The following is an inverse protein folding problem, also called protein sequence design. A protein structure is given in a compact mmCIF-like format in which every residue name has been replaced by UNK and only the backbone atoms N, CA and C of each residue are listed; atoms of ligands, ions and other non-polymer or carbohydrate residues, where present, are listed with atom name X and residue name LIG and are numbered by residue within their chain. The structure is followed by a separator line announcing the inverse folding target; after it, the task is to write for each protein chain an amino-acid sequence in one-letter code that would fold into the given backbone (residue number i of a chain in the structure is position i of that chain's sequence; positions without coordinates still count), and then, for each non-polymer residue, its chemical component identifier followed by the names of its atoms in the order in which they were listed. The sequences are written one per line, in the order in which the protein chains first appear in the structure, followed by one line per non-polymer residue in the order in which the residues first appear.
data_IF_953832327256
#
_entry.id   IF_953832327256
#
_cell.length_a   1.000
_cell.length_b   1.000
_cell.length_c   1.000
_cell.angle_alpha   90.00
_cell.angle_beta   90.00
_cell.angle_gamma   90.00
#
_symmetry.space_group_name_H-M   'P 1'
#
loop_
_entity.id
_entity.type
_entity.pdbx_description
1 polymer ?
#
# COMPACT_ATOMS: atom_id res chain seq x y z
N UNK A 1 17.94 -28.43 20.83
CA UNK A 1 17.60 -27.43 21.11
C UNK A 1 18.87 -26.33 21.39
N UNK A 2 19.90 -26.64 21.05
CA UNK A 2 20.75 -25.72 20.62
C UNK A 2 21.12 -26.14 19.33
N UNK A 3 20.96 -26.73 18.40
CA UNK A 3 21.23 -26.64 16.86
C UNK A 3 20.19 -26.08 16.48
N UNK A 4 18.70 -25.61 16.57
CA UNK A 4 17.73 -24.80 16.58
C UNK A 4 17.88 -23.34 17.08
N UNK A 5 18.64 -23.18 18.20
CA UNK A 5 19.28 -21.87 18.10
C UNK A 5 19.96 -21.52 17.96
N UNK A 6 21.49 -22.42 17.17
CA UNK A 6 22.28 -21.98 16.54
C UNK A 6 21.94 -21.10 15.25
N UNK A 7 20.65 -22.30 13.79
CA UNK A 7 20.51 -21.65 13.39
C UNK A 7 19.24 -20.98 12.78
N UNK A 8 19.07 -20.25 14.71
CA UNK A 8 18.22 -19.36 14.11
C UNK A 8 18.61 -18.12 13.49
N UNK A 9 19.43 -17.69 13.49
CA UNK A 9 19.95 -16.13 12.56
C UNK A 9 19.87 -16.85 10.82
N UNK A 10 20.20 -17.47 10.69
CA UNK A 10 20.47 -18.41 9.32
C UNK A 10 18.56 -18.59 8.74
N UNK A 11 17.92 -19.30 9.66
CA UNK A 11 16.39 -18.88 9.35
C UNK A 11 15.93 -17.45 9.07
N UNK A 12 16.22 -16.91 9.99
CA UNK A 12 15.53 -15.25 10.20
C UNK A 12 16.67 -14.58 8.34
N UNK A 13 17.62 -14.96 8.22
CA UNK A 13 18.25 -14.47 6.91
C UNK A 13 17.11 -15.02 5.85
N UNK A 14 17.49 -16.26 5.70
CA UNK A 14 16.54 -17.04 4.54
C UNK A 14 15.18 -16.45 4.75
N UNK A 15 15.05 -16.40 5.64
CA UNK A 15 12.99 -15.68 5.47
C UNK A 15 13.01 -14.22 5.24
N UNK A 16 13.53 -13.34 5.52
CA UNK A 16 14.13 -12.01 5.39
C UNK A 16 14.16 -11.76 3.58
N UNK A 17 14.79 -13.03 2.94
CA UNK A 17 15.44 -12.95 1.81
C UNK A 17 14.18 -13.56 0.68
N UNK A 18 13.72 -14.32 1.59
CA UNK A 18 12.43 -14.69 0.50
C UNK A 18 11.02 -13.81 0.66
N UNK A 19 10.69 -13.17 1.82
CA UNK A 19 9.82 -12.56 1.97
C UNK A 19 9.86 -10.92 1.59
N UNK A 20 11.26 -10.73 1.22
CA UNK A 20 11.65 -9.32 0.68
C UNK A 20 11.88 -9.74 -1.29
N UNK A 21 11.68 -10.74 -1.62
CA UNK A 21 11.69 -11.31 -2.88
C UNK A 21 9.78 -11.09 -3.36
N UNK A 22 9.11 -12.06 -2.46
CA UNK A 22 7.93 -11.93 -2.95
C UNK A 22 7.52 -10.55 -2.73
N UNK A 23 7.64 -10.02 -1.74
CA UNK A 23 7.47 -7.92 -1.31
C UNK A 23 8.02 -7.48 -2.86
N UNK A 24 8.82 -7.86 -3.43
CA UNK A 24 9.33 -6.93 -4.47
C UNK A 24 8.63 -7.50 -5.96
N UNK A 25 8.33 -8.80 -6.23
CA UNK A 25 7.37 -9.32 -6.99
C UNK A 25 6.22 -9.27 -7.23
N UNK A 26 5.06 -8.97 -5.99
CA UNK A 26 4.15 -8.40 -5.73
C UNK A 26 3.86 -7.14 -6.09
N UNK A 27 4.84 -6.32 -5.46
CA UNK A 27 4.77 -4.67 -5.70
C UNK A 27 4.97 -4.70 -7.21
N UNK A 28 5.71 -5.19 -7.69
CA UNK A 28 5.61 -4.92 -9.42
C UNK A 28 4.38 -5.03 -10.10
N UNK A 29 3.96 -6.33 -9.42
CA UNK A 29 2.37 -6.99 -10.00
C UNK A 29 1.35 -5.58 -10.14
N UNK A 30 1.26 -5.09 -8.69
CA UNK A 30 0.62 -4.12 -8.09
C UNK A 30 0.56 -2.81 -8.58
N UNK A 31 1.77 -2.61 -8.81
CA UNK A 31 2.61 -1.09 -9.83
C UNK A 31 2.14 -1.55 -11.41
N UNK A 32 2.12 -2.79 -11.83
CA UNK A 32 2.25 -2.87 -13.46
C UNK A 32 0.38 -2.85 -13.29
N UNK A 33 -0.40 -3.34 -12.54
CA UNK A 33 -1.74 -3.63 -12.55
C UNK A 33 -2.70 -1.93 -12.71
N UNK A 34 -1.46 -1.20 -11.86
CA UNK A 34 -2.18 -0.06 -11.76
C UNK A 34 -1.74 1.23 -12.88
N UNK A 35 -0.68 0.56 -13.82
CA UNK A 35 -0.47 1.22 -14.99
C UNK A 35 -0.80 0.49 -16.31
N UNK A 36 -1.58 -0.44 -16.41
CA UNK A 36 -2.32 -1.01 -16.84
C UNK A 36 -3.89 -0.80 -17.09
N UNK A 37 -4.30 -0.54 -16.02
CA UNK A 37 -5.66 0.13 -16.03
C UNK A 37 -5.47 1.64 -16.02
N UNK A 38 -4.73 2.57 -15.81
CA UNK A 38 -4.27 3.83 -16.20
C UNK A 38 -4.36 4.00 -17.61
N UNK A 39 -3.55 3.39 -18.61
CA UNK A 39 -3.49 3.27 -19.84
C UNK A 39 -4.87 2.62 -20.60
N UNK A 40 -5.57 1.90 -19.84
CA UNK A 40 -6.60 0.96 -20.49
C UNK A 40 -7.86 2.26 -20.15
N UNK A 41 -7.94 3.04 -19.31
CA UNK A 41 -8.78 4.04 -18.84
C UNK A 41 -8.78 5.35 -19.98
N UNK A 42 -7.50 5.45 -20.42
CA UNK A 42 -6.75 6.65 -21.54
C UNK A 42 -6.98 6.65 -22.71
N UNK A 43 -7.30 5.14 -22.99
CA UNK A 43 -7.51 4.89 -24.12
C UNK A 43 -9.19 4.44 -24.70
N UNK A 44 -9.59 4.43 -23.42
CA UNK A 44 -11.34 4.25 -23.86
C UNK A 44 -11.86 5.33 -25.19
N UNK A 45 -12.59 4.86 -26.13
CA UNK A 45 -13.36 5.61 -26.88
C UNK A 45 -14.94 5.14 -26.31
N UNK A 46 -15.09 6.77 -26.07
CA UNK A 46 -16.20 7.60 -25.35
C UNK A 46 -17.59 7.42 -26.44
N UNK A 47 -17.27 7.85 -27.58
CA UNK A 47 -18.23 7.88 -28.89
C UNK A 47 -19.24 6.92 -28.91
N UNK A 48 -19.80 6.56 -27.46
CA UNK A 48 -20.68 4.96 -27.47
C UNK A 48 -22.21 5.72 -27.43
N UNK A 49 -23.27 4.96 -28.65
CA UNK A 49 -24.09 5.26 -28.75
C UNK A 49 -25.16 4.35 -27.37
N UNK A 50 -24.43 3.71 -26.53
CA UNK A 50 -24.74 2.15 -25.79
C UNK A 50 -24.70 3.12 -23.73
N UNK A 51 -26.17 3.14 -23.83
CA UNK A 51 -26.21 4.50 -21.92
C UNK A 51 -25.81 4.17 -21.34
N UNK A 52 -25.28 2.37 -21.05
CA UNK A 52 -25.05 1.54 -19.86
C UNK A 52 -23.39 1.55 -19.67
N UNK A 53 -22.93 2.17 -21.05
CA UNK A 53 -21.17 1.94 -21.33
C UNK A 53 -20.63 3.26 -21.41
N UNK A 54 -19.31 3.23 -20.28
CA UNK A 54 -18.59 4.65 -20.31
C UNK A 54 -17.96 4.69 -21.27
N UNK A 55 -17.47 3.44 -22.15
CA UNK A 55 -16.33 3.67 -23.44
C UNK A 55 -15.71 1.96 -23.25
N UNK A 56 -15.49 2.30 -24.93
CA UNK A 56 -14.88 0.42 -24.57
C UNK A 56 -13.51 0.64 -25.34
N UNK A 57 -12.79 -0.27 -25.45
CA UNK A 57 -11.59 -0.35 -26.15
C UNK A 57 -11.29 -2.08 -26.77
N UNK A 58 -10.97 -2.03 -28.24
CA UNK A 58 -10.33 -3.40 -28.60
C UNK A 58 -8.63 -3.16 -28.43
N UNK A 59 -8.38 -4.31 -27.75
CA UNK A 59 -7.19 -4.62 -28.06
C UNK A 59 -6.44 -6.18 -28.05
N UNK A 60 -5.71 -6.72 -28.21
CA UNK A 60 -5.09 -7.58 -29.04
C UNK A 60 -3.96 -7.99 -28.04
N UNK A 61 -3.53 -9.09 -27.49
CA UNK A 61 -2.19 -9.89 -26.64
C UNK A 61 -2.50 -11.23 -27.11
N UNK A 62 -1.56 -11.57 -27.54
CA UNK A 62 -1.12 -13.24 -28.03
C UNK A 62 -1.86 -14.14 -28.85
N UNK A 63 -2.00 -13.25 -29.85
CA UNK A 63 -3.10 -13.40 -31.05
C UNK A 63 -4.44 -13.15 -31.25
N UNK A 64 -5.10 -12.72 -29.31
CA UNK A 64 -5.96 -12.85 -29.15
C UNK A 64 -6.93 -11.37 -29.40
N UNK A 65 -8.05 -11.52 -29.72
CA UNK A 65 -9.03 -9.98 -29.64
C UNK A 65 -9.73 -9.78 -27.97
N UNK A 66 -9.40 -8.89 -27.83
CA UNK A 66 -10.73 -8.43 -26.95
C UNK A 66 -11.52 -6.75 -26.86
N UNK A 67 -12.57 -7.26 -26.93
CA UNK A 67 -13.75 -6.22 -26.93
C UNK A 67 -13.80 -5.72 -25.05
N UNK A 68 -13.67 -4.80 -24.57
CA UNK A 68 -13.57 -4.54 -23.07
C UNK A 68 -14.40 -3.27 -22.79
N UNK A 69 -15.35 -3.42 -22.60
CA UNK A 69 -16.93 -2.03 -22.42
C UNK A 69 -16.25 -1.85 -20.52
N UNK A 70 -16.28 -0.63 -20.22
CA UNK A 70 -16.19 0.05 -18.91
C UNK A 70 -18.06 0.46 -19.02
N UNK A 71 -18.69 0.33 -17.79
CA UNK A 71 -19.37 0.38 -17.49
C UNK A 71 -19.31 1.26 -16.46
N UNK A 72 -20.55 2.49 -16.65
CA UNK A 72 -20.78 3.58 -15.84
C UNK A 72 -20.76 3.82 -14.25
N UNK A 73 -21.30 2.37 -14.10
CA UNK A 73 -21.35 1.94 -12.45
C UNK A 73 -21.58 0.22 -12.37
N UNK A 74 -21.97 -0.22 -11.15
CA UNK A 74 -21.78 -1.61 -11.03
C UNK A 74 -22.66 -2.43 -11.80
N UNK A 75 -23.03 -3.08 -12.48
CA UNK A 75 -23.67 -4.15 -13.05
C UNK A 75 -25.06 -4.11 -12.30
N UNK A 76 -26.22 -4.40 -12.55
CA UNK A 76 -27.00 -5.38 -12.04
C UNK A 76 -27.29 -6.22 -11.39
N UNK A 77 -26.52 -7.43 -12.13
CA UNK A 77 -26.07 -8.79 -11.79
C UNK A 77 -24.59 -9.30 -12.41
N UNK A 78 -23.87 -9.57 -10.90
CA UNK A 78 -22.67 -9.53 -11.30
C UNK A 78 -22.35 -11.17 -12.30
N UNK A 79 -21.53 -11.15 -13.01
CA UNK A 79 -21.17 -12.49 -13.48
C UNK A 79 -20.71 -13.82 -12.38
N UNK A 80 -21.45 -14.86 -12.88
CA UNK A 80 -20.81 -16.34 -11.97
C UNK A 80 -19.33 -15.79 -11.55
N UNK A 81 -18.42 -15.67 -12.56
CA UNK A 81 -17.16 -15.05 -11.86
C UNK A 81 -16.55 -14.09 -12.20
N UNK A 82 -15.88 -13.68 -11.00
CA UNK A 82 -15.63 -11.42 -10.88
C UNK A 82 -14.18 -11.87 -10.70
N UNK A 83 -12.97 -11.46 -11.73
CA UNK A 83 -11.81 -11.65 -11.58
C UNK A 83 -11.48 -10.10 -11.21
N UNK A 84 -11.16 -10.07 -9.21
CA UNK A 84 -10.88 -8.77 -8.57
C UNK A 84 -9.20 -8.80 -8.86
N UNK A 85 -8.79 -7.27 -8.97
CA UNK A 85 -7.19 -7.30 -8.88
C UNK A 85 -7.22 -6.49 -7.75
N UNK A 86 -7.31 -7.41 -6.63
CA UNK A 86 -7.29 -6.48 -5.01
C UNK A 86 -5.91 -7.60 -4.53
N UNK A 87 -5.50 -8.57 -5.35
CA UNK A 87 -4.42 -9.51 -4.28
C UNK A 87 -2.94 -9.01 -4.70
N UNK A 88 -2.88 -7.99 -5.33
CA UNK A 88 -1.57 -7.64 -5.51
C UNK A 88 -1.17 -6.41 -4.61
N UNK A 89 -2.00 -5.53 -4.58
CA UNK A 89 -2.18 -4.71 -3.27
C UNK A 89 -1.95 -4.78 -1.60
N UNK A 90 -3.15 -6.34 -1.41
CA UNK A 90 -2.95 -7.16 -0.31
C UNK A 90 -1.90 -7.73 0.07
N UNK A 91 -1.37 -8.34 -1.13
CA UNK A 91 0.19 -9.48 -1.03
C UNK A 91 1.26 -8.30 -0.87
N UNK A 92 1.21 -7.46 -1.52
CA UNK A 92 2.04 -6.06 -1.45
C UNK A 92 2.56 -5.74 0.50
N UNK A 93 0.86 -5.69 0.78
CA UNK A 93 0.77 -4.84 2.14
C UNK A 93 1.38 -6.08 3.12
N UNK A 94 0.79 -7.29 2.77
CA UNK A 94 1.15 -8.07 4.08
C UNK A 94 2.79 -8.57 3.80
N UNK A 95 3.32 -8.81 2.49
CA UNK A 95 4.93 -9.34 2.58
C UNK A 95 5.81 -8.02 3.09
N UNK A 96 5.21 -6.59 3.15
CA UNK A 96 5.68 -5.08 3.36
C UNK A 96 5.68 -5.13 4.99
N UNK A 97 4.21 -5.75 5.56
CA UNK A 97 4.18 -5.62 6.96
C UNK A 97 5.26 -6.70 7.92
N UNK A 98 4.71 -7.83 7.05
CA UNK A 98 5.96 -8.61 7.81
C UNK A 98 7.60 -8.78 7.59
N UNK A 99 8.01 -7.58 6.28
CA UNK A 99 9.19 -7.27 6.23
C UNK A 99 9.54 -6.28 7.47
N UNK A 100 8.71 -5.13 7.92
CA UNK A 100 8.59 -4.38 8.70
C UNK A 100 8.72 -5.11 10.60
N UNK A 101 8.15 -6.52 10.52
CA UNK A 101 8.19 -7.31 11.62
C UNK A 101 9.93 -7.51 11.85
N UNK A 102 9.94 -8.54 10.24
CA UNK A 102 11.29 -9.18 10.48
C UNK A 102 12.44 -8.33 10.84
N UNK A 103 12.70 -7.32 10.08
CA UNK A 103 13.50 -6.11 9.57
C UNK A 103 14.01 -4.96 11.10
N UNK A 104 12.59 -4.22 11.37
CA UNK A 104 12.34 -3.26 11.77
C UNK A 104 12.17 -3.29 13.42
N UNK A 105 11.26 -4.83 13.82
CA UNK A 105 10.76 -5.11 14.86
C UNK A 105 11.25 -6.43 15.76
N UNK A 106 12.09 -7.48 15.19
CA UNK A 106 13.16 -8.22 16.12
C UNK A 106 13.95 -7.35 16.04
N UNK A 107 14.48 -6.68 15.82
CA UNK A 107 16.07 -5.73 15.20
C UNK A 107 15.28 -4.59 15.71
N UNK A 108 14.93 -3.85 16.61
CA UNK A 108 14.58 -2.71 16.92
C UNK A 108 15.60 -1.78 17.19
N UNK A 109 16.40 -2.23 18.35
CA UNK A 109 17.67 -1.82 18.85
C UNK A 109 18.23 -1.02 17.63
N UNK A 110 18.56 -2.10 17.04
CA UNK A 110 20.06 -1.58 16.17
C UNK A 110 19.58 -1.23 14.71
N UNK A 111 18.34 -1.48 14.68
CA UNK A 111 17.75 -0.73 13.12
C UNK A 111 16.96 0.17 13.01
N UNK A 112 15.94 0.21 13.93
CA UNK A 112 14.82 1.37 14.28
C UNK A 112 15.27 2.33 15.45
N UNK A 113 15.93 2.42 16.14
CA UNK A 113 15.95 3.06 17.45
C UNK A 113 17.53 3.80 16.96
N UNK A 114 17.70 5.25 17.24
CA UNK A 114 19.06 5.71 16.95
C UNK A 114 18.77 6.33 18.41
N UNK A 115 19.97 6.14 19.30
CA UNK A 115 19.87 7.05 21.01
C UNK A 115 20.26 8.24 21.10
N UNK A 116 21.10 8.68 20.15
CA UNK A 116 21.60 9.80 19.81
C UNK A 116 20.59 11.25 19.16
N UNK A 117 19.19 10.46 18.99
CA UNK A 117 17.62 11.18 18.14
C UNK A 117 16.56 11.13 19.77
N UNK A 118 16.81 9.30 19.62
CA UNK A 118 15.96 9.63 20.64
C UNK A 118 15.98 8.26 21.56
N UNK A 119 16.18 7.95 22.95
CA UNK A 119 16.52 7.01 23.68
C UNK A 119 15.40 6.08 24.63
N UNK A 120 14.12 5.51 23.16
CA UNK A 120 13.54 5.38 23.69
C UNK A 120 13.51 3.60 23.56
N UNK A 121 12.71 2.73 24.93
CA UNK A 121 12.91 1.37 24.99
C UNK A 121 12.36 0.79 23.18
N UNK A 122 12.86 -0.34 23.09
CA UNK A 122 11.89 -1.42 21.63
C UNK A 122 10.65 -1.26 22.03
N UNK A 123 9.86 -1.95 22.79
CA UNK A 123 8.30 -1.71 23.03
C UNK A 123 7.59 -0.78 22.87
N UNK A 124 8.52 0.80 23.33
CA UNK A 124 7.51 1.72 22.97
C UNK A 124 7.54 2.18 21.75
N UNK A 125 9.47 2.14 20.91
CA UNK A 125 9.35 1.97 19.44
C UNK A 125 8.19 1.42 18.68
N UNK A 126 8.02 -0.20 18.89
CA UNK A 126 6.72 -0.69 18.28
C UNK A 126 5.79 -0.09 18.20
N UNK A 127 4.94 -0.10 19.59
CA UNK A 127 4.24 0.36 19.72
C UNK A 127 3.76 1.83 18.72
N UNK A 128 4.57 2.76 18.93
CA UNK A 128 4.54 4.10 17.89
C UNK A 128 4.24 3.77 16.52
N UNK A 129 5.06 2.90 15.88
CA UNK A 129 4.89 2.00 14.99
C UNK A 129 3.37 2.21 14.62
N UNK A 130 3.16 0.98 15.75
CA UNK A 130 1.82 0.29 15.24
C UNK A 130 0.31 1.27 14.99
N UNK A 131 0.50 2.43 16.62
CA UNK A 131 -0.43 3.45 16.41
C UNK A 131 -0.46 4.59 15.30
N UNK A 132 1.26 4.74 14.67
CA UNK A 132 1.12 5.30 13.68
C UNK A 132 0.62 5.28 12.21
N UNK A 133 1.12 3.89 12.23
CA UNK A 133 0.22 2.94 10.65
C UNK A 133 -1.41 3.02 11.11
N UNK A 134 -1.78 2.40 12.14
CA UNK A 134 -2.75 2.46 12.26
C UNK A 134 -4.18 3.94 12.01
N UNK A 135 -3.34 4.99 12.96
CA UNK A 135 -3.89 6.38 13.26
C UNK A 135 -3.39 7.21 11.96
N UNK A 136 -2.80 6.49 10.84
CA UNK A 136 -2.60 7.79 9.64
C UNK A 136 -3.79 7.42 8.55
N UNK A 137 -4.17 6.15 8.65
CA UNK A 137 -5.12 5.21 8.12
C UNK A 137 -6.46 6.37 8.24
N UNK A 138 -6.73 6.29 9.65
CA UNK A 138 -8.04 7.34 10.41
C UNK A 138 -7.88 8.92 9.81
N UNK A 139 -6.40 9.53 9.98
CA UNK A 139 -6.67 10.75 9.72
C UNK A 139 -6.76 10.86 8.50
N UNK A 140 -6.53 10.04 7.44
CA UNK A 140 -6.79 10.08 6.24
C UNK A 140 -8.28 9.81 5.60
N UNK A 141 -8.92 8.86 6.17
CA UNK A 141 -10.41 8.57 6.10
C UNK A 141 -11.51 9.36 6.33
N UNK A 142 -10.34 10.37 7.75
CA UNK A 142 -11.02 11.53 8.18
C UNK A 142 -11.48 12.57 7.21
N UNK A 143 -10.06 12.71 6.42
CA UNK A 143 -9.97 14.16 5.96
C UNK A 143 -10.18 13.75 4.30
N UNK A 144 -10.62 13.04 4.05
CA UNK A 144 -11.29 12.06 2.83
C UNK A 144 -13.05 12.31 2.96
N UNK A 145 -13.32 12.43 4.43
CA UNK A 145 -14.90 12.58 4.59
C UNK A 145 -15.36 14.14 4.62
N UNK A 146 -14.30 14.94 5.21
CA UNK A 146 -14.52 15.83 5.61
C UNK A 146 -15.08 16.63 4.33
N UNK A 147 -15.25 18.37 4.73
CA UNK A 147 -15.61 19.43 3.57
C UNK A 147 -14.67 19.79 3.14
N UNK A 148 -13.55 19.10 3.31
CA UNK A 148 -11.70 19.34 2.73
C UNK A 148 -12.03 18.88 1.10
N UNK A 149 -12.61 17.76 1.35
CA UNK A 149 -12.15 17.12 0.34
C UNK A 149 -13.31 17.74 -1.28
N UNK A 150 -14.14 18.87 -0.97
CA UNK A 150 -14.82 19.50 -2.04
C UNK A 150 -13.49 21.27 -2.94
N UNK A 151 -12.49 21.12 -2.15
CA UNK A 151 -11.53 21.88 -2.75
C UNK A 151 -10.08 21.00 -2.46
N UNK A 152 -9.90 20.83 -3.76
CA UNK A 152 -8.74 19.47 -4.63
C UNK A 152 -7.29 20.31 -4.21
N UNK A 153 -7.30 21.50 -4.37
CA UNK A 153 -6.03 22.19 -3.74
C UNK A 153 -5.67 22.18 -2.81
N UNK A 154 -6.30 22.30 -1.48
CA UNK A 154 -6.75 22.72 -0.38
C UNK A 154 -6.19 21.20 0.12
N UNK A 155 -7.00 20.29 -0.17
CA UNK A 155 -6.72 18.93 0.42
C UNK A 155 -5.53 18.16 -0.36
N UNK A 156 -4.94 18.26 -1.19
CA UNK A 156 -3.44 17.72 -1.67
C UNK A 156 -2.58 18.53 -0.86
N UNK A 157 -2.64 20.13 -0.58
CA UNK A 157 -1.72 21.10 0.03
C UNK A 157 -1.76 20.70 1.63
N UNK A 158 -3.12 20.22 2.42
CA UNK A 158 -3.07 19.77 3.46
C UNK A 158 -2.35 18.28 3.47
N UNK A 159 -2.80 17.25 2.71
CA UNK A 159 -1.96 16.06 2.81
C UNK A 159 -0.05 16.06 2.81
N UNK A 160 -0.16 17.26 1.63
CA UNK A 160 1.38 17.47 1.66
C UNK A 160 1.98 17.38 2.86
N UNK A 161 1.41 19.40 3.77
CA UNK A 161 2.01 19.27 4.86
C UNK A 161 2.05 17.89 5.47
N UNK A 162 0.82 17.37 6.46
CA UNK A 162 0.69 16.47 6.69
C UNK A 162 1.79 15.33 6.71
N UNK A 163 2.01 14.99 5.53
CA UNK A 163 2.90 13.65 5.17
C UNK A 163 4.79 14.44 5.47
N UNK A 164 4.71 15.60 5.16
CA UNK A 164 5.88 16.42 5.26
C UNK A 164 6.36 16.49 6.83
N UNK A 165 5.18 17.16 8.16
CA UNK A 165 5.22 16.91 9.35
C UNK A 165 5.30 15.58 10.23
N UNK A 166 4.70 14.96 9.40
CA UNK A 166 4.88 13.02 10.05
C UNK A 166 6.43 12.86 9.77
N UNK A 167 6.75 12.84 8.43
CA UNK A 167 8.21 12.58 8.33
C UNK A 167 9.15 13.13 8.89
N UNK A 168 8.77 14.50 9.10
CA UNK A 168 9.60 15.00 10.08
C UNK A 168 9.61 14.71 11.65
N UNK A 169 8.70 14.22 12.08
CA UNK A 169 8.39 13.62 13.30
C UNK A 169 9.15 12.46 13.58
N UNK A 170 9.01 11.96 12.88
CA UNK A 170 9.43 10.63 12.25
C UNK A 170 11.25 10.14 12.86
N UNK A 171 11.29 11.44 11.96
CA UNK A 171 13.04 11.78 11.98
C UNK A 171 13.26 12.04 13.61
N UNK A 172 12.86 12.51 14.38
CA UNK A 172 12.69 12.59 15.84
C UNK A 172 12.95 11.75 17.06
N UNK A 173 12.01 10.74 15.91
CA UNK A 173 12.05 9.11 17.06
C UNK A 173 12.87 8.14 16.43
N UNK A 174 13.05 8.15 15.29
CA UNK A 174 13.35 7.03 14.43
C UNK A 174 15.06 7.28 14.01
N UNK A 175 15.65 6.08 13.73
CA UNK A 175 16.57 6.66 13.18
C UNK A 175 16.42 6.78 11.58
N UNK A 176 16.55 7.85 10.61
CA UNK A 176 16.37 8.19 9.42
C UNK A 176 16.50 7.44 8.06
N UNK A 177 16.73 5.63 7.74
CA UNK A 177 16.52 4.79 7.66
C UNK A 177 15.27 4.02 7.52
N UNK A 178 14.78 4.10 9.39
CA UNK A 178 13.32 3.56 9.80
C UNK A 178 12.24 4.48 9.64
N UNK A 179 12.73 5.97 9.98
CA UNK A 179 11.48 6.98 9.60
C UNK A 179 11.40 7.04 8.39
N UNK A 180 12.34 6.94 7.32
CA UNK A 180 11.72 6.52 5.44
C UNK A 180 10.77 5.45 5.35
N UNK A 181 11.41 4.13 5.91
CA UNK A 181 10.29 2.87 5.67
C UNK A 181 8.99 3.19 6.38
N UNK A 182 9.07 3.62 7.29
CA UNK A 182 7.54 4.11 8.20
C UNK A 182 7.03 5.04 7.36
N UNK A 183 7.36 5.72 6.86
CA UNK A 183 6.32 6.23 5.94
C UNK A 183 6.04 5.71 4.53
N UNK A 184 7.04 4.82 4.00
CA UNK A 184 6.42 4.04 2.79
C UNK A 184 5.06 2.93 3.08
N UNK A 185 5.38 2.96 4.48
CA UNK A 185 4.45 1.84 5.12
C UNK A 185 3.45 2.37 5.58
N UNK A 186 3.39 3.73 6.05
CA UNK A 186 2.19 4.71 6.17
C UNK A 186 1.38 4.54 4.73
N UNK A 187 2.07 5.29 3.54
CA UNK A 187 1.61 5.00 2.41
C UNK A 187 0.82 3.60 1.88
N UNK A 188 1.38 2.53 2.00
CA UNK A 188 1.30 1.41 1.53
C UNK A 188 -0.20 0.95 2.51
N UNK A 189 -0.64 1.13 3.77
CA UNK A 189 -1.17 0.92 4.76
C UNK A 189 -2.38 1.70 4.49
N UNK A 190 -2.52 2.92 3.87
CA UNK A 190 -3.70 4.00 4.04
C UNK A 190 -4.62 3.57 2.67
N UNK A 191 -3.54 3.01 1.74
CA UNK A 191 -3.87 2.53 0.43
C UNK A 191 -4.59 1.12 0.22
N UNK A 192 -3.92 0.21 1.41
CA UNK A 192 -4.51 -1.43 1.13
C UNK A 192 -5.57 -1.17 1.93
N UNK A 193 -6.09 -0.72 3.18
CA UNK A 193 -6.90 -0.27 4.26
C UNK A 193 -8.69 0.56 2.97
N UNK A 194 -8.20 1.25 2.19
CA UNK A 194 -8.83 2.10 1.60
C UNK A 194 -9.39 0.96 0.01
N UNK A 195 -8.65 0.20 -0.34
CA UNK A 195 -9.40 -1.29 -1.15
C UNK A 195 -10.19 -1.74 -0.46
N UNK A 196 -9.63 -1.86 0.57
CA UNK A 196 -10.55 -3.48 1.75
C UNK A 196 -12.05 -2.28 2.15
N UNK A 197 -12.12 -0.78 2.66
CA UNK A 197 -13.09 -0.43 3.19
C UNK A 197 -13.85 0.10 2.50
N UNK A 198 -13.09 0.78 1.14
CA UNK A 198 -13.99 2.12 1.17
C UNK A 198 -14.24 1.25 -0.87
N UNK A 199 -13.41 0.56 -1.88
CA UNK A 199 -13.30 0.30 -2.74
C UNK A 199 -14.23 -1.21 -2.97
N UNK A 200 -13.65 -2.13 -2.51
CA UNK A 200 -14.31 -3.56 -2.35
C UNK A 200 -15.78 -2.78 -1.99
N UNK A 201 -17.14 -3.98 -2.49
CA UNK A 201 -18.41 -3.43 -1.96
C UNK A 201 -19.18 -4.15 -0.90
#
# INVERSE_FOLDING_TARGET
MELIISLYPLLLDWLDLIVRWIHIIVGIAWIGTSFYFNWLDSQLDRETEKEDIEGELWSVHSGGFYHINKLKGSPKKFPKELHWFKWEAYTTWISGFILLIIVYYLNAEGIMIDKNINDINTFTAIIISLTFLLGSWFVYDFLCKSKLIDNNVLFVVTCLFLATLISFILTKIYGSRAAYIHVGACLGTIMAANVFRVIIP
#
